data_IF_801613482870
#
_entry.id   IF_801613482870
#
_cell.length_a   1.000
_cell.length_b   1.000
_cell.length_c   1.000
_cell.angle_alpha   90.00
_cell.angle_beta   90.00
_cell.angle_gamma   90.00
#
_symmetry.space_group_name_H-M   'P 1'
#
loop_
_entity.id
_entity.type
_entity.pdbx_description
1 polymer ?
#
# COMPACT_ATOMS: atom_id res chain seq x y z
N UNK A 1 17.44 -27.33 16.77
CA UNK A 1 17.53 -27.81 15.27
C UNK A 1 16.52 -27.22 14.49
N UNK A 2 16.93 -26.01 14.35
CA UNK A 2 16.11 -24.68 12.99
C UNK A 2 16.52 -25.40 11.65
N UNK A 3 15.61 -25.14 10.71
CA UNK A 3 16.16 -24.53 9.51
C UNK A 3 15.52 -23.25 9.82
N UNK A 4 15.94 -22.37 9.68
CA UNK A 4 15.56 -21.00 8.90
C UNK A 4 16.01 -20.90 7.29
N UNK A 5 14.15 -21.56 7.05
CA UNK A 5 13.88 -21.46 6.00
C UNK A 5 13.92 -20.27 5.10
N UNK A 6 14.88 -19.58 3.96
CA UNK A 6 15.16 -18.26 3.78
C UNK A 6 13.68 -17.44 3.81
N UNK A 7 13.17 -16.45 4.24
CA UNK A 7 12.15 -16.01 4.45
C UNK A 7 11.82 -15.66 2.33
N UNK A 8 11.15 -16.71 1.77
CA UNK A 8 11.05 -16.43 0.49
C UNK A 8 10.36 -14.86 0.09
N UNK A 9 10.80 -14.39 -0.60
CA UNK A 9 10.63 -12.75 -0.75
C UNK A 9 9.38 -13.25 -1.75
N UNK A 10 8.22 -13.64 -1.66
CA UNK A 10 6.63 -14.12 -2.24
C UNK A 10 6.14 -12.62 -2.62
N UNK A 11 6.61 -12.30 -3.68
CA UNK A 11 6.38 -10.97 -4.54
C UNK A 11 4.69 -11.07 -4.74
N UNK A 12 4.02 -10.10 -3.81
CA UNK A 12 3.23 -9.86 -4.12
C UNK A 12 1.90 -10.59 -3.92
N UNK A 13 1.83 -11.25 -2.55
CA UNK A 13 0.70 -11.84 -2.38
C UNK A 13 -0.75 -11.21 -2.26
N UNK A 14 -1.55 -11.82 -2.60
CA UNK A 14 -3.22 -11.40 -2.51
C UNK A 14 -3.50 -10.66 -0.96
N UNK A 15 -3.68 -9.98 -0.40
CA UNK A 15 -4.34 -9.97 0.92
C UNK A 15 -5.97 -9.54 1.18
N UNK A 16 -6.76 -10.43 1.72
CA UNK A 16 -8.01 -9.96 2.17
C UNK A 16 -7.84 -8.33 2.48
N UNK A 17 -9.09 -7.87 2.24
CA UNK A 17 -9.29 -6.32 2.59
C UNK A 17 -10.20 -6.63 3.82
N UNK A 18 -9.07 -6.33 4.56
CA UNK A 18 -9.79 -6.26 6.17
C UNK A 18 -8.33 -5.73 6.93
N UNK A 19 -8.72 -4.92 8.27
CA UNK A 19 -7.91 -4.56 9.47
C UNK A 19 -6.87 -5.03 8.87
N UNK A 20 -5.12 -4.52 8.76
CA UNK A 20 -3.97 -5.51 8.70
C UNK A 20 -3.73 -5.42 10.61
N UNK A 21 -3.61 -6.41 11.11
CA UNK A 21 -3.67 -6.67 12.77
C UNK A 21 -2.66 -5.86 13.42
N UNK A 22 -1.20 -6.82 13.09
CA UNK A 22 0.48 -6.32 12.72
C UNK A 22 0.43 -4.88 12.48
N UNK A 23 1.07 -3.99 13.62
CA UNK A 23 1.37 -2.84 13.24
C UNK A 23 2.39 -1.99 12.40
N UNK A 24 3.79 -3.34 12.21
CA UNK A 24 4.45 -2.88 11.34
C UNK A 24 4.26 -3.14 9.97
N UNK A 25 3.34 -4.22 9.90
CA UNK A 25 2.55 -4.32 8.20
C UNK A 25 1.96 -3.25 8.07
N UNK A 26 0.93 -3.03 8.77
CA UNK A 26 0.06 -2.10 8.96
C UNK A 26 0.75 -0.49 8.21
N UNK A 27 1.84 -0.08 8.96
CA UNK A 27 2.52 1.13 8.40
C UNK A 27 3.13 1.09 6.99
N UNK A 28 3.78 -0.09 6.84
CA UNK A 28 4.45 -0.30 5.54
C UNK A 28 3.28 -0.42 4.40
N UNK A 29 2.30 -1.02 4.68
CA UNK A 29 1.17 -1.02 3.78
C UNK A 29 0.49 -0.02 3.53
N UNK A 30 0.21 0.89 4.65
CA UNK A 30 -0.09 2.35 4.16
C UNK A 30 1.08 3.40 3.53
N UNK A 31 2.10 2.86 4.43
CA UNK A 31 3.28 3.69 3.25
C UNK A 31 3.29 3.63 1.77
N UNK A 32 3.00 2.06 1.64
CA UNK A 32 3.07 1.81 -0.32
C UNK A 32 1.42 2.27 -0.91
N UNK A 33 0.16 2.04 -0.14
CA UNK A 33 -1.29 2.28 -0.42
C UNK A 33 -1.00 3.54 -0.76
N UNK A 34 -0.99 4.28 0.11
CA UNK A 34 -0.63 5.99 -0.09
C UNK A 34 -0.18 6.32 -1.03
N UNK A 35 1.00 6.16 -1.13
CA UNK A 35 2.10 6.32 -2.48
C UNK A 35 1.45 6.28 -3.74
N UNK A 36 1.48 4.58 -3.76
CA UNK A 36 0.16 4.52 -4.77
C UNK A 36 -1.01 5.11 -5.87
N UNK A 37 -1.86 4.85 -4.40
CA UNK A 37 -2.73 6.32 -4.37
C UNK A 37 -2.48 7.59 -5.04
N UNK A 38 -1.84 8.24 -4.75
CA UNK A 38 -0.73 9.71 -4.71
C UNK A 38 -0.88 9.40 -6.55
N UNK A 39 -0.01 8.87 -6.78
CA UNK A 39 0.46 8.37 -8.32
C UNK A 39 -0.50 8.38 -9.62
N UNK A 40 -1.71 7.28 -8.69
CA UNK A 40 -2.57 7.35 -9.98
C UNK A 40 -4.11 8.80 -9.39
N UNK A 41 -4.19 9.28 -8.49
CA UNK A 41 -4.75 10.25 -8.12
C UNK A 41 -3.82 11.60 -9.18
N UNK A 42 -2.54 11.29 -9.52
CA UNK A 42 -1.91 12.27 -10.20
C UNK A 42 -1.80 12.42 -11.85
N UNK A 43 -1.86 10.95 -12.20
CA UNK A 43 -2.27 10.68 -13.49
C UNK A 43 -3.75 10.90 -14.26
N UNK A 44 -4.50 10.42 -13.00
CA UNK A 44 -5.90 10.93 -13.64
C UNK A 44 -6.24 12.35 -13.98
N UNK A 45 -5.54 13.04 -12.92
CA UNK A 45 -6.01 14.18 -13.10
C UNK A 45 -5.03 15.01 -14.67
N UNK A 46 -3.81 14.29 -14.98
CA UNK A 46 -2.86 14.92 -16.58
C UNK A 46 -4.30 14.10 -17.51
N UNK A 47 -4.13 12.87 -17.35
CA UNK A 47 -4.88 12.17 -18.05
C UNK A 47 -5.98 12.74 -18.82
N UNK A 48 -7.10 13.30 -17.90
CA UNK A 48 -8.53 13.42 -18.28
C UNK A 48 -8.32 15.27 -18.14
N UNK A 49 -7.50 16.16 -17.71
CA UNK A 49 -7.56 17.61 -17.48
C UNK A 49 -8.77 17.94 -16.48
N UNK A 50 -8.47 16.96 -15.26
CA UNK A 50 -9.28 17.26 -13.78
C UNK A 50 -9.21 17.49 -12.30
N UNK A 51 -9.73 18.09 -12.11
CA UNK A 51 -9.12 18.62 -10.38
C UNK A 51 -9.37 17.46 -9.95
N UNK A 52 -8.55 16.98 -8.71
CA UNK A 52 -8.53 15.36 -8.23
C UNK A 52 -7.89 15.86 -7.03
N UNK A 53 -8.98 15.77 -5.49
CA UNK A 53 -8.39 16.08 -4.19
C UNK A 53 -8.32 14.56 -3.30
N UNK A 54 -7.49 14.06 -2.91
CA UNK A 54 -7.13 13.09 -2.18
C UNK A 54 -7.12 13.53 -0.45
N UNK A 55 -7.52 13.02 0.55
CA UNK A 55 -7.61 13.46 1.93
C UNK A 55 -7.19 12.11 2.63
N UNK A 56 -6.18 11.79 2.98
CA UNK A 56 -5.97 10.69 3.97
C UNK A 56 -5.32 11.10 5.76
N UNK A 57 -6.14 10.76 6.67
CA UNK A 57 -6.12 10.47 7.52
C UNK A 57 -4.67 9.49 8.47
N UNK A 58 -4.04 9.53 9.10
CA UNK A 58 -3.30 8.16 9.96
C UNK A 58 -3.31 9.19 11.42
N UNK A 59 -3.58 8.29 12.31
CA UNK A 59 -3.18 8.14 13.90
C UNK A 59 -2.34 7.25 13.88
#
# INVERSE_FOLDING_TARGET
MSPDSPQRKLGWGKIEVKRIENTTNRQVTFCKRRNGLLKMAYELSLLCDAEVALIVFSL
#
